data_IF_939601591073
#
_entry.id   IF_939601591073
#
_cell.length_a   1.000
_cell.length_b   1.000
_cell.length_c   1.000
_cell.angle_alpha   90.00
_cell.angle_beta   90.00
_cell.angle_gamma   90.00
#
_symmetry.space_group_name_H-M   'P 1'
#
loop_
_entity.id
_entity.type
_entity.pdbx_description
1 polymer ?
#
# COMPACT_ATOMS: atom_id res chain seq x y z
N UNK A 1 -9.97 -2.68 -12.00
CA UNK A 1 -11.27 -2.30 -11.35
C UNK A 1 -10.39 -3.43 -10.17
N UNK A 2 -11.08 -3.15 -8.60
CA UNK A 2 -10.50 -3.60 -7.42
C UNK A 2 -12.24 -4.36 -6.85
N UNK A 3 -11.93 -5.28 -6.33
CA UNK A 3 -12.93 -5.83 -5.31
C UNK A 3 -12.82 -6.17 -4.28
N UNK A 4 -13.32 -5.99 -2.80
CA UNK A 4 -13.11 -6.52 -1.29
C UNK A 4 -13.85 -7.97 -1.42
N UNK A 5 -14.78 -8.30 -2.40
CA UNK A 5 -15.95 -9.52 -2.13
C UNK A 5 -15.59 -10.01 -3.40
N UNK A 6 -15.47 -9.71 -4.61
CA UNK A 6 -15.49 -10.30 -5.95
C UNK A 6 -16.90 -10.44 -6.42
N UNK A 7 -17.84 -8.96 -6.06
CA UNK A 7 -18.65 -9.75 -6.54
C UNK A 7 -19.12 -7.77 -6.60
N UNK A 8 -18.99 -6.57 -5.57
CA UNK A 8 -18.83 -5.29 -5.66
C UNK A 8 -17.40 -4.86 -6.52
N UNK A 9 -17.45 -4.38 -7.86
CA UNK A 9 -16.33 -3.64 -8.17
C UNK A 9 -16.18 -2.09 -8.08
N UNK A 10 -14.93 -1.47 -7.75
CA UNK A 10 -14.48 -0.56 -8.21
C UNK A 10 -13.83 -0.19 -9.93
N UNK A 11 -14.45 0.39 -10.24
CA UNK A 11 -13.68 0.95 -11.26
C UNK A 11 -13.12 2.39 -11.16
N UNK A 12 -11.57 2.25 -11.73
CA UNK A 12 -10.79 3.37 -11.75
C UNK A 12 -10.35 3.70 -13.46
N UNK A 13 -10.59 5.16 -13.11
CA UNK A 13 -10.57 5.67 -14.11
C UNK A 13 -9.26 5.84 -15.15
N UNK A 14 -8.04 5.76 -14.45
CA UNK A 14 -6.78 5.89 -14.83
C UNK A 14 -6.38 4.15 -15.63
N UNK A 15 -5.89 4.18 -16.49
CA UNK A 15 -5.73 2.61 -16.82
C UNK A 15 -4.23 1.74 -16.32
N UNK A 16 -4.68 1.00 -15.59
CA UNK A 16 -3.00 0.27 -15.18
C UNK A 16 -1.47 0.16 -15.74
N UNK A 17 -1.90 0.27 -16.92
CA UNK A 17 -0.42 0.01 -18.34
C UNK A 17 -1.12 1.56 -18.84
N UNK A 18 -0.46 1.91 -18.95
CA UNK A 18 -0.60 3.03 -19.81
C UNK A 18 0.37 3.23 -21.51
N UNK A 19 -0.16 3.14 -22.63
CA UNK A 19 0.81 3.36 -23.71
C UNK A 19 1.79 4.14 -23.49
N UNK A 20 1.66 5.65 -23.08
CA UNK A 20 2.61 6.56 -23.05
C UNK A 20 3.21 7.20 -24.57
N UNK A 21 3.75 8.28 -25.05
CA UNK A 21 3.57 9.00 -26.01
C UNK A 21 3.76 8.07 -27.54
N UNK A 22 4.02 6.59 -27.57
CA UNK A 22 4.57 5.89 -28.42
C UNK A 22 3.78 5.84 -29.21
N UNK A 23 3.53 5.63 -30.47
CA UNK A 23 2.31 5.09 -31.42
C UNK A 23 2.64 4.07 -31.59
N UNK A 24 3.00 3.26 -31.48
CA UNK A 24 3.47 1.85 -31.50
C UNK A 24 2.69 1.36 -30.67
N UNK A 25 2.56 1.17 -29.20
CA UNK A 25 1.69 1.52 -28.41
C UNK A 25 0.54 1.36 -27.90
N UNK A 26 -0.30 2.28 -28.75
CA UNK A 26 -1.34 2.19 -28.69
C UNK A 26 -1.98 1.37 -29.77
N UNK A 27 -1.70 0.62 -30.25
CA UNK A 27 -2.19 -0.54 -31.30
C UNK A 27 -2.75 -1.79 -30.64
N UNK A 28 -3.74 -2.74 -31.26
CA UNK A 28 -4.80 -3.52 -30.73
C UNK A 28 -4.11 -4.28 -29.56
N UNK A 29 -4.32 -5.12 -28.83
CA UNK A 29 -3.79 -6.15 -27.45
C UNK A 29 -2.67 -5.54 -27.37
N UNK A 30 -1.94 -4.68 -26.94
CA UNK A 30 -0.97 -3.82 -26.57
C UNK A 30 -1.42 -3.55 -25.12
N UNK A 31 -0.85 -3.41 -23.98
CA UNK A 31 -0.83 -3.31 -22.73
C UNK A 31 -2.14 -4.31 -21.75
N UNK A 32 -2.37 -4.99 -22.39
CA UNK A 32 -2.81 -6.39 -21.81
C UNK A 32 -1.82 -6.98 -21.11
N UNK A 33 -2.10 -7.03 -19.56
CA UNK A 33 -1.12 -8.30 -18.90
C UNK A 33 -1.15 -9.71 -19.47
N UNK A 34 -0.21 -10.39 -19.22
CA UNK A 34 -0.46 -11.70 -19.78
C UNK A 34 -0.70 -12.26 -17.88
N UNK A 35 -1.33 -13.43 -18.73
CA UNK A 35 -1.77 -14.13 -16.94
C UNK A 35 -0.65 -14.36 -16.09
N UNK A 36 -0.95 -14.19 -14.94
CA UNK A 36 -0.06 -14.19 -13.97
C UNK A 36 0.35 -13.00 -13.22
N UNK A 37 1.32 -13.37 -12.05
CA UNK A 37 2.13 -12.61 -11.83
C UNK A 37 3.38 -13.78 -10.91
N UNK A 38 4.62 -13.13 -10.69
CA UNK A 38 5.48 -13.22 -9.96
C UNK A 38 6.14 -12.31 -9.35
N UNK A 39 6.18 -12.61 -7.91
CA UNK A 39 7.34 -11.74 -7.19
C UNK A 39 8.41 -12.05 -7.22
N UNK A 40 9.57 -10.98 -7.40
CA UNK A 40 10.77 -11.00 -8.22
C UNK A 40 11.55 -10.55 -7.31
N UNK A 41 12.78 -10.02 -7.39
CA UNK A 41 14.20 -9.48 -6.70
C UNK A 41 14.13 -8.23 -7.59
N UNK A 42 14.24 -7.17 -6.67
CA UNK A 42 14.62 -5.75 -7.43
C UNK A 42 15.51 -5.85 -8.27
N UNK A 43 15.83 -4.67 -9.97
CA UNK A 43 17.09 -4.55 -10.15
C UNK A 43 17.88 -3.49 -9.50
N UNK A 44 17.40 -2.80 -8.56
CA UNK A 44 18.00 -2.23 -7.27
C UNK A 44 18.66 -3.10 -6.59
N UNK A 45 19.78 -2.97 -6.21
CA UNK A 45 20.79 -3.30 -5.17
C UNK A 45 19.79 -3.28 -3.83
N UNK A 46 19.40 -3.57 -2.86
CA UNK A 46 18.83 -3.45 -1.17
C UNK A 46 17.56 -3.26 -1.51
N UNK A 47 17.12 -3.17 -2.59
CA UNK A 47 15.70 -2.46 -2.61
C UNK A 47 14.68 -4.05 -2.27
N UNK A 48 13.57 -4.17 -1.49
CA UNK A 48 12.43 -5.10 -1.63
C UNK A 48 12.36 -5.90 -2.91
N UNK A 49 11.62 -7.26 -2.76
CA UNK A 49 10.98 -7.65 -3.49
C UNK A 49 9.76 -7.21 -4.28
N UNK A 50 9.53 -7.41 -5.49
CA UNK A 50 8.51 -6.56 -6.47
C UNK A 50 7.66 -7.69 -6.86
N UNK A 51 6.32 -6.89 -7.32
CA UNK A 51 5.63 -7.68 -8.16
C UNK A 51 5.83 -7.48 -9.56
N UNK A 52 5.95 -8.79 -10.31
CA UNK A 52 6.31 -8.66 -11.90
C UNK A 52 5.61 -8.74 -12.71
N UNK A 53 5.07 -8.09 -13.57
CA UNK A 53 3.98 -8.40 -14.48
C UNK A 53 4.45 -8.71 -16.07
N UNK A 54 4.37 -8.67 -16.88
CA UNK A 54 4.30 -9.18 -18.03
C UNK A 54 3.17 -8.47 -19.38
N UNK A 55 3.96 -7.87 -20.62
CA UNK A 55 2.85 -7.49 -21.20
C UNK A 55 3.51 -7.62 -22.75
N UNK A 56 2.49 -7.64 -23.91
CA UNK A 56 3.35 -7.76 -24.88
C UNK A 56 3.11 -6.33 -25.71
N UNK A 57 4.12 -5.58 -26.25
CA UNK A 57 4.89 -4.42 -27.06
C UNK A 57 4.41 -4.52 -28.29
N UNK A 58 4.30 -3.88 -29.00
CA UNK A 58 4.77 -3.98 -30.53
C UNK A 58 3.96 -4.88 -31.29
N UNK A 59 2.66 -5.50 -31.00
CA UNK A 59 1.98 -7.20 -31.16
C UNK A 59 1.54 -6.28 -32.74
N UNK A 60 1.25 -7.79 -33.57
CA UNK A 60 1.27 -7.10 -34.99
C UNK A 60 2.33 -6.25 -35.79
N UNK A 61 3.46 -6.08 -34.79
CA UNK A 61 4.46 -4.88 -35.56
C UNK A 61 6.09 -5.59 -35.62
N UNK A 62 6.91 -4.81 -36.21
CA UNK A 62 7.93 -6.16 -36.84
C UNK A 62 8.55 -6.47 -35.55
N UNK A 63 8.95 -5.78 -34.19
CA UNK A 63 9.42 -5.30 -33.39
C UNK A 63 8.11 -6.20 -31.84
N UNK A 64 7.56 -6.99 -32.16
CA UNK A 64 7.05 -7.82 -31.08
C UNK A 64 8.03 -8.29 -29.89
N UNK A 65 7.77 -7.53 -29.00
CA UNK A 65 8.12 -7.67 -27.61
C UNK A 65 7.55 -8.13 -26.48
N UNK A 66 7.92 -8.87 -25.16
CA UNK A 66 7.47 -8.91 -24.14
C UNK A 66 8.16 -7.75 -23.47
N UNK A 67 7.62 -7.23 -22.40
CA UNK A 67 8.16 -5.93 -21.64
C UNK A 67 7.49 -6.79 -20.29
N UNK A 68 8.65 -6.21 -18.73
CA UNK A 68 8.35 -6.94 -17.75
C UNK A 68 8.20 -4.79 -17.56
N UNK A 69 6.96 -5.45 -16.10
CA UNK A 69 6.54 -3.84 -15.36
C UNK A 69 7.03 -5.11 -13.95
N UNK A 70 6.87 -3.86 -13.49
CA UNK A 70 7.30 -3.78 -11.90
C UNK A 70 6.56 -3.10 -10.72
N UNK A 71 5.93 -3.70 -9.93
CA UNK A 71 5.03 -3.11 -9.05
C UNK A 71 5.65 -3.74 -7.50
N UNK A 72 5.30 -2.55 -6.50
CA UNK A 72 5.54 -2.64 -5.40
C UNK A 72 4.41 -3.54 -4.53
N UNK A 73 5.35 -4.51 -3.50
CA UNK A 73 4.36 -5.08 -3.04
C UNK A 73 3.10 -5.10 -2.38
N UNK A 74 2.03 -5.28 -2.95
CA UNK A 74 0.76 -4.70 -2.48
C UNK A 74 0.34 -3.71 -3.19
N UNK A 75 1.06 -3.31 -4.20
CA UNK A 75 1.02 -1.84 -4.70
C UNK A 75 -0.26 -1.26 -5.48
N UNK A 76 -1.01 -2.86 -5.37
CA UNK A 76 -2.61 -2.40 -6.01
C UNK A 76 -2.92 -0.83 -6.84
N UNK A 77 -3.21 -0.67 -5.03
CA UNK A 77 -4.32 0.43 -4.38
C UNK A 77 -3.81 0.75 -3.53
N UNK A 78 -3.62 2.38 -2.85
CA UNK A 78 -3.77 2.93 -1.67
C UNK A 78 -4.92 3.92 -0.85
N UNK A 79 -4.61 3.94 -0.16
CA UNK A 79 -5.45 4.57 1.08
C UNK A 79 -4.54 5.99 0.89
N UNK A 80 -5.11 6.86 -0.21
CA UNK A 80 -4.31 8.02 -0.26
C UNK A 80 -4.41 9.25 0.22
N UNK A 81 -3.77 10.12 1.05
CA UNK A 81 -3.46 11.49 1.43
C UNK A 81 -3.00 12.30 0.45
N UNK A 82 -3.44 13.67 0.32
CA UNK A 82 -2.88 15.06 -0.52
C UNK A 82 -2.05 15.58 0.39
N UNK A 83 -1.50 17.12 0.15
CA UNK A 83 -0.59 17.45 1.18
C UNK A 83 -1.71 18.49 2.13
N UNK A 84 -3.33 18.73 1.79
CA UNK A 84 -4.05 19.09 3.19
C UNK A 84 -4.58 18.06 4.32
N UNK A 85 -3.54 16.65 3.73
CA UNK A 85 -3.92 15.58 4.87
C UNK A 85 -4.99 15.29 4.81
N UNK A 86 -5.61 14.08 5.77
CA UNK A 86 -6.52 13.22 5.64
C UNK A 86 -6.84 11.93 7.02
N UNK A 87 -7.83 11.45 7.41
CA UNK A 87 -7.57 10.14 8.51
C UNK A 87 -8.48 9.41 7.51
N UNK A 88 -7.99 8.28 8.00
CA UNK A 88 -8.58 6.34 8.05
C UNK A 88 -8.61 5.80 9.58
N UNK A 89 -9.97 5.52 9.56
CA UNK A 89 -10.22 4.28 10.91
C UNK A 89 -10.80 3.17 10.28
N UNK A 90 -10.37 2.12 11.22
CA UNK A 90 -10.53 1.02 10.90
C UNK A 90 -12.22 0.46 11.00
N UNK A 91 -12.76 -0.71 10.99
CA UNK A 91 -13.71 -1.09 11.79
C UNK A 91 -13.27 -1.54 12.92
N UNK A 92 -13.80 -2.04 13.75
CA UNK A 92 -13.62 -2.76 14.64
C UNK A 92 -12.62 -4.20 14.27
N UNK A 93 -11.33 -4.53 14.77
CA UNK A 93 -10.93 -5.55 13.82
C UNK A 93 -9.61 -6.77 15.50
N UNK A 94 -9.90 -7.51 15.40
CA UNK A 94 -9.18 -8.25 16.18
C UNK A 94 -7.92 -8.92 15.55
N UNK A 95 -6.69 -8.75 16.35
CA UNK A 95 -5.46 -9.67 15.87
C UNK A 95 -4.51 -10.11 16.66
N UNK A 96 -4.10 -11.20 16.25
CA UNK A 96 -2.54 -11.43 16.96
C UNK A 96 -1.41 -11.01 16.50
N UNK A 97 -0.51 -10.93 17.22
CA UNK A 97 0.96 -9.96 16.83
C UNK A 97 0.82 -9.24 17.90
N UNK A 98 2.56 -8.44 18.06
CA UNK A 98 3.33 -7.60 18.69
C UNK A 98 3.21 -6.69 17.87
N UNK A 99 3.58 -6.54 16.85
CA UNK A 99 4.13 -5.42 15.83
C UNK A 99 2.72 -5.59 14.78
N UNK A 100 2.60 -3.96 14.60
CA UNK A 100 2.01 -3.46 13.58
C UNK A 100 3.13 -3.25 12.22
N UNK A 101 2.86 -3.94 11.27
CA UNK A 101 4.11 -3.32 10.01
C UNK A 101 2.87 -2.58 9.29
N UNK A 102 3.75 -1.39 8.22
CA UNK A 102 2.77 -0.71 7.28
C UNK A 102 3.84 -0.96 6.00
N UNK A 103 3.18 -0.92 4.75
CA UNK A 103 3.74 -0.42 3.32
C UNK A 103 3.04 0.66 2.98
N UNK A 104 4.28 1.76 2.94
CA UNK A 104 3.25 3.28 2.71
C UNK A 104 4.54 3.79 1.80
N UNK A 105 4.33 5.18 1.26
CA UNK A 105 5.12 6.00 1.20
C UNK A 105 4.26 7.63 1.36
N UNK A 106 5.72 8.27 1.29
CA UNK A 106 5.03 10.13 1.46
C UNK A 106 6.00 10.53 0.86
N UNK A 107 5.89 11.81 0.69
CA UNK A 107 6.81 12.69 -0.05
C UNK A 107 7.88 13.08 1.15
N UNK A 108 9.14 13.77 1.03
CA UNK A 108 9.76 14.33 1.79
C UNK A 108 9.01 15.41 2.95
N UNK A 109 7.67 15.71 2.43
CA UNK A 109 7.40 16.83 3.49
C UNK A 109 5.87 15.81 4.29
N UNK A 110 5.43 14.81 3.30
CA UNK A 110 4.11 13.93 4.17
C UNK A 110 4.66 13.03 5.45
N UNK A 111 3.67 12.63 5.95
CA UNK A 111 4.08 11.72 7.12
C UNK A 111 2.69 10.97 7.47
N UNK A 112 2.64 10.02 8.30
CA UNK A 112 1.93 8.92 8.68
C UNK A 112 1.74 9.16 10.54
N UNK A 113 0.79 8.70 10.81
CA UNK A 113 0.88 8.90 12.48
C UNK A 113 -0.55 7.37 12.57
N UNK A 114 0.04 6.80 13.46
CA UNK A 114 -1.11 5.84 13.65
C UNK A 114 -1.36 5.93 15.61
N UNK A 115 -2.67 5.25 15.69
CA UNK A 115 -3.27 5.34 16.84
C UNK A 115 -4.37 4.46 17.08
N UNK A 116 -3.97 3.77 18.20
CA UNK A 116 -5.43 2.57 18.86
C UNK A 116 -6.26 3.23 19.18
N UNK A 117 -7.42 2.74 19.17
CA UNK A 117 -8.44 2.87 19.94
C UNK A 117 -9.01 1.54 20.08
N UNK A 118 -9.87 1.90 21.11
CA UNK A 118 -10.93 1.12 21.68
C UNK A 118 -12.49 0.90 21.01
N UNK A 119 -12.89 0.11 21.06
CA UNK A 119 -14.40 -0.09 20.38
C UNK A 119 -14.93 1.16 20.36
N UNK A 120 -15.09 1.72 20.82
CA UNK A 120 -15.72 3.45 21.34
C UNK A 120 -15.26 4.44 20.53
N UNK A 121 -13.70 4.57 19.96
CA UNK A 121 -13.02 5.24 19.24
C UNK A 121 -12.32 6.55 20.56
N UNK A 122 -12.06 5.86 21.43
CA UNK A 122 -11.02 6.48 22.28
C UNK A 122 -9.87 5.81 22.18
N UNK A 123 -8.28 7.02 21.95
CA UNK A 123 -7.37 6.53 22.03
C UNK A 123 -6.85 5.42 23.07
N UNK A 124 -6.33 4.68 23.43
CA UNK A 124 -5.68 3.26 24.02
C UNK A 124 -4.28 4.31 25.33
N UNK A 125 -4.24 4.53 25.80
CA UNK A 125 -3.22 5.33 26.83
C UNK A 125 -1.83 4.31 26.46
N UNK A 126 -1.26 5.04 26.14
CA UNK A 126 0.37 4.42 25.33
C UNK A 126 0.65 4.31 23.78
N UNK A 127 -0.53 4.38 23.36
CA UNK A 127 -0.93 4.22 21.83
C UNK A 127 -1.75 5.43 20.95
N UNK A 128 -1.48 6.75 21.30
CA UNK A 128 -1.86 7.75 21.01
C UNK A 128 -1.39 8.36 19.68
N UNK A 129 -1.94 9.21 19.13
CA UNK A 129 -1.28 10.07 18.02
C UNK A 129 0.03 10.69 18.67
N UNK A 130 0.12 11.62 19.83
CA UNK A 130 1.27 12.07 20.31
C UNK A 130 2.06 11.19 20.64
N UNK A 131 1.53 9.75 20.91
CA UNK A 131 3.11 8.44 21.28
C UNK A 131 3.27 8.50 19.96
N UNK A 132 2.80 8.19 19.13
CA UNK A 132 3.26 7.57 17.60
C UNK A 132 4.27 9.20 16.73
N UNK A 133 5.42 8.85 16.82
CA UNK A 133 6.60 9.51 16.12
C UNK A 133 5.83 9.59 14.74
N UNK A 134 6.10 10.79 13.81
CA UNK A 134 6.12 10.97 12.28
C UNK A 134 6.42 9.83 11.80
N UNK A 135 6.19 9.23 10.81
CA UNK A 135 6.41 8.09 10.39
C UNK A 135 6.29 8.54 8.42
N UNK A 136 7.62 8.45 7.83
CA UNK A 136 7.73 8.91 6.45
C UNK A 136 8.65 8.07 5.59
N UNK A 137 8.99 8.35 4.05
CA UNK A 137 10.18 7.48 2.99
C UNK A 137 9.06 7.05 2.51
N UNK A 138 10.09 5.68 2.21
CA UNK A 138 8.91 4.97 1.03
C UNK A 138 9.58 3.14 1.12
N UNK A 139 8.83 2.55 2.15
CA UNK A 139 9.09 1.09 2.97
C UNK A 139 7.85 0.23 2.51
N UNK A 140 8.30 -0.87 2.54
CA UNK A 140 7.13 -2.00 2.38
C UNK A 140 6.61 -2.87 3.57
N UNK A 141 7.78 -2.57 4.44
CA UNK A 141 8.48 -3.16 5.62
C UNK A 141 8.26 -2.74 7.16
N UNK A 142 7.69 -1.48 7.31
CA UNK A 142 7.58 -0.98 8.26
C UNK A 142 6.92 -0.53 9.61
N UNK A 143 7.93 -1.26 10.60
CA UNK A 143 7.35 -1.63 12.41
C UNK A 143 6.68 -0.50 12.84
N UNK A 144 5.17 0.20 13.25
CA UNK A 144 4.72 1.38 13.94
C UNK A 144 5.47 0.84 15.29
N UNK A 145 5.84 2.01 15.96
CA UNK A 145 6.41 2.25 17.27
C UNK A 145 5.98 3.39 17.79
N UNK A 146 5.37 3.02 19.34
CA UNK A 146 4.85 4.41 19.75
C UNK A 146 5.81 4.71 21.21
N UNK A 147 6.38 5.78 21.45
CA UNK A 147 6.97 6.37 23.07
C UNK A 147 6.59 5.03 23.83
N UNK A 148 7.93 5.04 24.83
CA UNK A 148 7.50 4.74 25.69
C UNK A 148 8.03 3.25 25.80
N UNK A 149 7.65 2.60 23.98
CA UNK A 149 8.13 0.95 24.41
C UNK A 149 6.92 -0.16 24.32
N UNK A 150 5.15 0.79 24.35
CA UNK A 150 4.16 0.43 24.37
C UNK A 150 4.44 -0.61 22.95
N UNK A 151 3.69 -2.11 23.08
CA UNK A 151 3.30 -3.41 22.52
C UNK A 151 2.18 -3.55 22.09
N UNK A 152 1.82 -4.05 20.64
CA UNK A 152 0.29 -4.57 20.51
C UNK A 152 0.12 -6.05 21.39
N UNK A 153 1.09 -6.29 21.95
CA UNK A 153 0.68 -7.80 22.90
C UNK A 153 -0.39 -7.30 23.94
N UNK A 154 -0.14 -5.79 24.39
CA UNK A 154 -1.26 -5.20 25.33
C UNK A 154 -2.34 -5.32 24.84
N UNK A 155 -3.04 -5.13 23.86
CA UNK A 155 -4.57 -4.76 23.43
C UNK A 155 -4.78 -6.41 22.43
N UNK A 156 -3.73 -6.83 22.59
CA UNK A 156 -4.06 -8.41 21.41
C UNK A 156 -4.87 -9.22 21.66
N UNK A 157 -6.15 -9.94 21.21
CA UNK A 157 -7.30 -10.33 20.88
C UNK A 157 -7.98 -9.50 21.92
N UNK A 158 -8.27 -8.19 21.84
CA UNK A 158 -9.56 -7.00 21.75
C UNK A 158 -9.88 -6.90 21.20
N UNK A 159 -10.90 -6.58 20.39
CA UNK A 159 -11.80 -5.25 19.38
C UNK A 159 -10.53 -4.30 19.46
N UNK A 160 -10.12 -3.43 18.72
CA UNK A 160 -9.64 -2.53 18.41
C UNK A 160 -9.91 -1.42 17.40
N UNK A 161 -9.81 -0.38 17.21
CA UNK A 161 -9.45 0.26 15.77
C UNK A 161 -8.22 1.01 15.49
N UNK A 162 -8.02 0.95 14.72
CA UNK A 162 -6.88 1.63 13.95
C UNK A 162 -7.19 3.34 13.42
N UNK A 163 -6.23 4.39 13.82
CA UNK A 163 -6.92 5.68 13.19
C UNK A 163 -5.78 5.94 12.32
N UNK A 164 -5.43 5.99 11.26
CA UNK A 164 -4.19 6.67 10.71
C UNK A 164 -4.79 8.42 10.22
N UNK A 165 -3.60 8.91 10.64
CA UNK A 165 -3.32 10.31 10.12
C UNK A 165 -2.31 10.72 9.30
N UNK A 166 -2.86 10.80 8.27
CA UNK A 166 -1.97 10.83 6.69
C UNK A 166 -1.75 12.06 5.93
N UNK A 167 -0.54 13.06 5.76
CA UNK A 167 -0.31 13.63 4.79
C UNK A 167 0.77 13.23 3.90
N UNK A 168 0.00 13.70 2.78
CA UNK A 168 1.17 13.67 1.23
C UNK A 168 1.75 12.29 1.48
N UNK A 169 0.59 11.29 1.75
CA UNK A 169 1.04 10.02 2.02
C UNK A 169 0.54 8.95 1.34
N UNK A 170 0.65 7.78 0.81
CA UNK A 170 -0.12 6.53 0.32
C UNK A 170 -0.01 5.33 1.60
N UNK A 171 -1.10 4.68 1.88
CA UNK A 171 -0.87 3.71 2.75
C UNK A 171 -1.16 2.43 1.77
N UNK A 172 -0.53 1.16 1.37
CA UNK A 172 -0.69 0.38 0.53
C UNK A 172 -1.66 -0.77 1.58
N UNK A 173 -0.86 -1.45 2.40
CA UNK A 173 -1.42 -2.68 3.44
C UNK A 173 -0.73 -2.41 4.83
N UNK A 174 -1.51 -3.11 5.36
CA UNK A 174 -0.67 -3.40 6.70
C UNK A 174 -1.10 -4.83 7.03
N UNK A 175 0.18 -5.13 8.27
CA UNK A 175 -0.12 -6.62 8.84
C UNK A 175 0.38 -6.69 10.15
N UNK A 176 0.08 -7.48 11.17
CA UNK A 176 0.45 -7.76 12.47
C UNK A 176 1.07 -9.07 12.46
N UNK A 177 2.06 -8.96 13.01
CA UNK A 177 3.35 -10.44 13.09
C UNK A 177 4.05 -10.36 14.55
#
# INVERSE_FOLDING_TARGET
MSSRDGLHWKRWGEAFLRPGPEPERWVNRNNMIAWGMLVTKSALPGAPDEISLYSSEGYYQKDCRMRRFTLRMDGFVSIHADAAGGEMVTRPLRFDGRELVINFSTSAAGSIRVEVQDETGNAIEGFSLDDCPEIYGDEVDRTVQWKQGSTLEEVGGKPVRLRFVMKDADLYSIRFR
#
